data_IF_493915176147
#
_entry.id   IF_493915176147
#
_cell.length_a   1.000
_cell.length_b   1.000
_cell.length_c   1.000
_cell.angle_alpha   90.00
_cell.angle_beta   90.00
_cell.angle_gamma   90.00
#
_symmetry.space_group_name_H-M   'P 1'
#
loop_
_entity.id
_entity.type
_entity.pdbx_description
1 polymer ?
2 non-polymer ?
3 non-polymer ?
4 water ?
#
# COMPACT_ATOMS: atom_id res chain seq x y z
N UNK A 3 -20.23 5.84 16.96
CA UNK A 3 -18.88 5.72 16.33
C UNK A 3 -18.53 4.27 16.03
N UNK A 4 -17.92 4.02 14.88
CA UNK A 4 -17.48 2.69 14.49
C UNK A 4 -16.01 2.43 14.85
N UNK A 5 -15.60 1.15 14.83
CA UNK A 5 -14.24 0.80 15.26
C UNK A 5 -13.22 1.04 14.18
N UNK A 6 -12.15 1.82 14.47
CA UNK A 6 -11.12 2.03 13.45
C UNK A 6 -10.47 0.76 12.86
N UNK A 7 -10.42 -0.34 13.64
CA UNK A 7 -9.80 -1.60 13.19
C UNK A 7 -10.52 -2.18 11.98
N UNK A 8 -11.77 -1.76 11.76
CA UNK A 8 -12.50 -2.25 10.58
C UNK A 8 -11.80 -1.97 9.23
N UNK A 9 -10.86 -1.02 9.22
CA UNK A 9 -10.02 -0.75 8.05
C UNK A 9 -9.21 -1.97 7.59
N UNK A 10 -8.95 -2.91 8.49
CA UNK A 10 -8.25 -4.18 8.14
C UNK A 10 -9.12 -5.29 7.52
N UNK A 11 -10.43 -5.13 7.50
CA UNK A 11 -11.36 -6.18 7.17
C UNK A 11 -11.02 -6.85 5.84
N UNK A 12 -10.91 -6.05 4.75
CA UNK A 12 -10.78 -6.68 3.41
C UNK A 12 -9.36 -7.12 3.13
N UNK A 13 -8.40 -6.45 3.77
CA UNK A 13 -7.03 -6.90 3.79
C UNK A 13 -6.92 -8.30 4.39
N UNK A 14 -7.57 -8.53 5.53
CA UNK A 14 -7.60 -9.88 6.15
C UNK A 14 -8.34 -10.93 5.29
N UNK A 15 -9.51 -10.60 4.79
CA UNK A 15 -10.28 -11.54 3.97
C UNK A 15 -9.50 -11.88 2.70
N UNK A 16 -8.89 -10.86 2.05
CA UNK A 16 -8.13 -11.12 0.86
C UNK A 16 -6.90 -12.00 1.10
N UNK A 17 -6.22 -11.79 2.23
CA UNK A 17 -5.03 -12.58 2.50
C UNK A 17 -5.36 -14.06 2.56
N UNK A 18 -6.60 -14.35 2.93
CA UNK A 18 -7.04 -15.73 3.08
C UNK A 18 -7.65 -16.34 1.78
N UNK A 19 -7.64 -15.57 0.69
CA UNK A 19 -8.33 -15.98 -0.55
C UNK A 19 -7.81 -17.28 -1.21
N UNK A 20 -6.54 -17.60 -0.98
CA UNK A 20 -5.87 -18.72 -1.63
C UNK A 20 -5.79 -19.96 -0.74
N UNK A 21 -6.26 -19.84 0.49
CA UNK A 21 -6.22 -20.92 1.47
C UNK A 21 -5.78 -20.52 2.85
N UNK A 22 -5.70 -21.50 3.76
CA UNK A 22 -5.50 -21.24 5.18
C UNK A 22 -4.18 -20.54 5.54
N UNK A 23 -4.22 -19.67 6.53
CA UNK A 23 -3.05 -19.02 7.08
C UNK A 23 -3.14 -18.96 8.62
N UNK A 24 -1.99 -19.03 9.29
CA UNK A 24 -1.93 -18.84 10.73
C UNK A 24 -2.01 -17.37 11.02
N UNK A 25 -2.27 -17.00 12.27
CA UNK A 25 -2.24 -15.57 12.61
C UNK A 25 -0.84 -15.00 12.43
N UNK A 26 0.17 -15.84 12.69
CA UNK A 26 1.57 -15.48 12.48
C UNK A 26 1.81 -15.07 11.03
N UNK A 27 1.35 -15.91 10.08
CA UNK A 27 1.43 -15.63 8.64
C UNK A 27 0.74 -14.29 8.31
N UNK A 28 -0.49 -14.10 8.82
CA UNK A 28 -1.23 -12.89 8.57
C UNK A 28 -0.46 -11.69 9.14
N UNK A 29 -0.04 -11.79 10.40
CA UNK A 29 0.74 -10.74 11.03
C UNK A 29 2.02 -10.48 10.17
N UNK A 30 2.62 -11.55 9.68
CA UNK A 30 3.82 -11.41 8.83
C UNK A 30 3.57 -10.61 7.56
N UNK A 31 2.46 -10.87 6.83
CA UNK A 31 2.13 -10.06 5.63
C UNK A 31 2.00 -8.58 6.00
N UNK A 32 1.37 -8.29 7.14
CA UNK A 32 1.29 -6.90 7.60
C UNK A 32 2.65 -6.27 7.95
N UNK A 33 3.58 -7.05 8.52
CA UNK A 33 4.91 -6.54 8.85
C UNK A 33 5.80 -6.31 7.63
N UNK A 34 5.49 -7.05 6.56
CA UNK A 34 6.21 -7.02 5.29
C UNK A 34 5.40 -6.27 4.21
N UNK A 35 5.14 -6.92 3.08
CA UNK A 35 4.66 -6.26 1.85
C UNK A 35 3.35 -5.49 2.00
N UNK A 36 2.39 -6.08 2.69
CA UNK A 36 1.06 -5.50 2.81
C UNK A 36 1.10 -4.24 3.70
N UNK A 37 1.96 -4.22 4.71
CA UNK A 37 2.11 -3.00 5.55
C UNK A 37 2.72 -1.80 4.86
N UNK A 38 3.30 -2.00 3.70
CA UNK A 38 3.92 -0.88 2.99
C UNK A 38 2.85 0.00 2.33
N UNK A 39 1.72 -0.56 1.92
CA UNK A 39 0.62 0.25 1.32
C UNK A 39 -0.72 0.14 2.07
N UNK A 40 -0.78 -0.77 3.04
CA UNK A 40 -1.98 -0.88 3.84
C UNK A 40 -1.56 -1.17 5.27
N UNK A 41 -1.00 -0.13 5.88
CA UNK A 41 -0.44 -0.24 7.23
C UNK A 41 -1.50 -0.61 8.27
N UNK A 42 -1.14 -1.54 9.16
CA UNK A 42 -1.92 -1.92 10.30
C UNK A 42 -1.20 -1.48 11.55
N UNK A 43 -1.97 -0.97 12.52
CA UNK A 43 -1.48 -0.88 13.89
C UNK A 43 -1.51 -2.33 14.38
N UNK A 44 -0.33 -2.90 14.66
CA UNK A 44 -0.30 -4.33 14.85
C UNK A 44 -1.22 -4.82 16.01
N UNK A 45 -1.54 -3.95 16.97
CA UNK A 45 -2.53 -4.23 18.02
C UNK A 45 -3.95 -4.51 17.52
N UNK A 46 -4.28 -4.09 16.30
CA UNK A 46 -5.61 -4.24 15.70
C UNK A 46 -5.83 -5.56 14.95
N UNK A 47 -4.75 -6.25 14.60
CA UNK A 47 -4.89 -7.39 13.70
C UNK A 47 -5.68 -8.52 14.33
N UNK A 48 -5.22 -8.99 15.49
CA UNK A 48 -5.92 -10.13 16.14
C UNK A 48 -7.36 -9.80 16.53
N UNK A 49 -7.60 -8.61 17.07
CA UNK A 49 -9.00 -8.26 17.34
C UNK A 49 -9.94 -8.25 16.12
N UNK A 50 -9.46 -7.73 15.01
CA UNK A 50 -10.22 -7.76 13.77
C UNK A 50 -10.41 -9.18 13.25
N UNK A 51 -9.36 -10.01 13.31
CA UNK A 51 -9.49 -11.42 12.97
C UNK A 51 -10.63 -12.05 13.80
N UNK A 52 -10.67 -11.75 15.10
CA UNK A 52 -11.72 -12.31 15.96
C UNK A 52 -13.10 -11.84 15.49
N UNK A 53 -13.24 -10.54 15.21
CA UNK A 53 -14.53 -10.00 14.77
C UNK A 53 -15.02 -10.69 13.52
N UNK A 54 -14.13 -10.89 12.56
CA UNK A 54 -14.50 -11.51 11.28
C UNK A 54 -14.89 -13.00 11.44
N UNK A 55 -14.25 -13.68 12.38
CA UNK A 55 -14.62 -15.05 12.76
C UNK A 55 -16.00 -15.05 13.36
N UNK A 56 -16.21 -14.18 14.34
CA UNK A 56 -17.50 -14.11 15.02
C UNK A 56 -18.67 -13.70 14.10
N UNK A 57 -18.37 -12.97 13.05
CA UNK A 57 -19.35 -12.55 12.06
C UNK A 57 -19.58 -13.62 11.00
N UNK A 58 -18.83 -14.71 11.10
CA UNK A 58 -19.00 -15.85 10.18
C UNK A 58 -18.32 -15.74 8.84
N UNK A 59 -17.39 -14.78 8.67
CA UNK A 59 -16.67 -14.60 7.39
C UNK A 59 -15.43 -15.49 7.32
N UNK A 60 -14.91 -15.87 8.50
CA UNK A 60 -13.68 -16.63 8.67
C UNK A 60 -13.99 -17.71 9.70
N UNK A 61 -13.37 -18.86 9.54
CA UNK A 61 -13.40 -19.88 10.57
C UNK A 61 -11.96 -20.24 10.96
N UNK A 62 -11.78 -20.88 12.10
CA UNK A 62 -10.44 -21.38 12.45
C UNK A 62 -10.54 -22.83 12.87
N UNK A 63 -9.41 -23.52 12.74
CA UNK A 63 -9.22 -24.83 13.36
C UNK A 63 -7.93 -24.83 14.21
N UNK A 73 -1.33 -24.40 16.52
CA UNK A 73 -1.69 -23.03 16.21
C UNK A 73 -3.11 -22.92 15.60
N UNK A 74 -3.79 -21.79 15.84
CA UNK A 74 -5.03 -21.48 15.11
C UNK A 74 -4.70 -21.26 13.64
N UNK A 75 -5.47 -21.94 12.79
CA UNK A 75 -5.38 -21.79 11.34
C UNK A 75 -6.70 -21.27 10.79
N UNK A 76 -6.64 -20.14 10.11
CA UNK A 76 -7.83 -19.41 9.62
C UNK A 76 -8.12 -19.67 8.12
N UNK A 77 -9.42 -19.78 7.78
CA UNK A 77 -9.86 -19.92 6.38
C UNK A 77 -11.12 -19.12 6.15
N UNK A 78 -11.32 -18.66 4.91
CA UNK A 78 -12.59 -18.04 4.50
C UNK A 78 -13.72 -19.04 4.55
N UNK A 79 -14.89 -18.58 4.99
CA UNK A 79 -16.12 -19.35 4.80
C UNK A 79 -16.73 -18.95 3.44
N UNK A 80 -17.79 -19.62 3.02
CA UNK A 80 -18.51 -19.20 1.81
C UNK A 80 -19.01 -17.78 1.96
N UNK A 81 -19.50 -17.43 3.16
CA UNK A 81 -19.89 -16.04 3.45
C UNK A 81 -18.76 -15.03 3.26
N UNK A 82 -17.59 -15.34 3.80
CA UNK A 82 -16.39 -14.57 3.61
C UNK A 82 -15.96 -14.38 2.17
N UNK A 83 -16.02 -15.46 1.41
CA UNK A 83 -15.73 -15.39 -0.02
C UNK A 83 -16.68 -14.44 -0.76
N UNK A 84 -17.96 -14.47 -0.41
CA UNK A 84 -18.95 -13.61 -1.02
C UNK A 84 -18.72 -12.16 -0.58
N UNK A 85 -18.35 -11.99 0.67
CA UNK A 85 -18.10 -10.65 1.22
C UNK A 85 -16.92 -10.00 0.48
N UNK A 86 -15.86 -10.77 0.29
CA UNK A 86 -14.68 -10.26 -0.47
C UNK A 86 -15.03 -10.00 -1.95
N UNK A 87 -15.78 -10.91 -2.55
CA UNK A 87 -16.15 -10.76 -3.97
C UNK A 87 -16.99 -9.47 -4.19
N UNK A 88 -18.00 -9.26 -3.35
CA UNK A 88 -18.89 -8.08 -3.48
C UNK A 88 -18.08 -6.77 -3.40
N UNK A 89 -17.14 -6.73 -2.45
CA UNK A 89 -16.26 -5.54 -2.28
C UNK A 89 -15.36 -5.33 -3.49
N UNK A 90 -14.77 -6.42 -4.01
CA UNK A 90 -13.87 -6.32 -5.17
C UNK A 90 -14.60 -5.74 -6.37
N UNK A 91 -15.82 -6.20 -6.62
CA UNK A 91 -16.52 -5.74 -7.82
C UNK A 91 -17.37 -4.46 -7.70
N UNK A 92 -17.54 -3.96 -6.47
CA UNK A 92 -18.27 -2.73 -6.19
C UNK A 92 -17.52 -1.55 -6.81
N UNK A 93 -18.21 -0.66 -7.53
CA UNK A 93 -17.58 0.59 -8.03
C UNK A 93 -17.88 1.74 -7.04
N UNK A 94 -16.81 2.41 -6.63
CA UNK A 94 -16.85 3.52 -5.67
C UNK A 94 -16.29 4.74 -6.36
N UNK A 95 -16.77 5.95 -5.99
CA UNK A 95 -16.14 7.14 -6.59
C UNK A 95 -14.67 7.19 -6.14
N UNK A 96 -13.80 7.88 -6.87
CA UNK A 96 -12.44 7.99 -6.39
C UNK A 96 -12.47 8.88 -5.14
N UNK A 97 -11.67 8.50 -4.17
CA UNK A 97 -11.77 9.27 -2.97
C UNK A 97 -11.02 10.58 -3.03
N UNK A 98 -11.18 11.31 -1.93
CA UNK A 98 -10.48 12.57 -1.70
C UNK A 98 -8.98 12.38 -1.68
N UNK A 99 -8.26 13.39 -2.18
CA UNK A 99 -6.81 13.34 -2.25
C UNK A 99 -6.21 13.24 -0.91
N UNK A 100 -5.22 12.35 -0.77
CA UNK A 100 -4.60 12.14 0.56
C UNK A 100 -3.74 13.33 0.88
N UNK A 101 -3.81 13.80 2.12
CA UNK A 101 -3.04 14.96 2.54
C UNK A 101 -1.56 14.66 2.45
N UNK A 102 -0.87 15.44 1.62
CA UNK A 102 0.58 15.32 1.43
C UNK A 102 1.10 16.62 2.00
N UNK A 103 1.72 16.56 3.18
CA UNK A 103 2.14 17.75 3.91
C UNK A 103 3.20 18.53 3.14
N UNK A 104 4.04 17.82 2.39
CA UNK A 104 5.06 18.50 1.59
C UNK A 104 4.36 19.41 0.55
N UNK A 105 3.28 18.95 0.00
CA UNK A 105 2.56 19.70 -1.03
C UNK A 105 1.86 20.92 -0.41
N UNK A 106 1.44 20.84 0.84
CA UNK A 106 0.95 22.06 1.54
C UNK A 106 2.09 23.09 1.66
N UNK A 107 3.30 22.65 1.95
CA UNK A 107 4.45 23.53 1.99
C UNK A 107 4.66 24.18 0.64
N UNK A 108 4.59 23.35 -0.43
CA UNK A 108 4.77 23.85 -1.79
C UNK A 108 3.75 24.96 -2.11
N UNK A 109 2.52 24.77 -1.64
CA UNK A 109 1.44 25.74 -1.84
C UNK A 109 1.79 27.14 -1.23
N UNK A 110 2.55 27.11 -0.14
CA UNK A 110 2.97 28.28 0.59
C UNK A 110 4.42 28.74 0.30
N UNK A 111 4.96 28.25 -0.82
CA UNK A 111 6.36 28.52 -1.23
C UNK A 111 6.71 30.01 -1.24
N UNK A 112 5.71 30.89 -1.40
CA UNK A 112 5.96 32.35 -1.39
C UNK A 112 6.62 32.82 -0.09
N UNK A 113 6.46 32.04 0.99
CA UNK A 113 7.09 32.41 2.26
C UNK A 113 8.58 32.00 2.37
N UNK A 114 9.16 31.41 1.31
CA UNK A 114 10.58 31.00 1.24
C UNK A 114 11.35 31.75 0.16
N UNK A 115 12.61 32.06 0.47
CA UNK A 115 13.53 32.59 -0.53
C UNK A 115 13.83 31.54 -1.59
N UNK A 116 14.40 31.97 -2.72
CA UNK A 116 14.79 30.98 -3.76
C UNK A 116 15.72 29.89 -3.18
N UNK A 117 16.67 30.28 -2.34
CA UNK A 117 17.57 29.30 -1.76
C UNK A 117 16.85 28.40 -0.80
N UNK A 118 15.99 28.97 0.05
CA UNK A 118 15.21 28.13 0.98
C UNK A 118 14.33 27.13 0.25
N UNK A 119 13.73 27.57 -0.86
CA UNK A 119 12.88 26.71 -1.68
C UNK A 119 13.73 25.64 -2.30
N UNK A 120 14.89 26.00 -2.83
CA UNK A 120 15.81 25.02 -3.40
C UNK A 120 16.18 23.96 -2.35
N UNK A 121 16.46 24.37 -1.11
CA UNK A 121 16.91 23.42 -0.10
C UNK A 121 15.78 22.48 0.31
N UNK A 122 14.58 23.03 0.41
CA UNK A 122 13.39 22.21 0.75
C UNK A 122 13.12 21.17 -0.30
N UNK A 123 13.13 21.60 -1.56
CA UNK A 123 12.82 20.68 -2.66
C UNK A 123 13.93 19.62 -2.89
N UNK A 124 15.18 20.03 -2.67
CA UNK A 124 16.33 19.14 -2.85
C UNK A 124 16.28 18.08 -1.75
N UNK A 125 15.98 18.48 -0.51
CA UNK A 125 15.77 17.47 0.58
C UNK A 125 14.71 16.43 0.21
N UNK A 126 13.57 16.89 -0.33
CA UNK A 126 12.50 16.01 -0.67
C UNK A 126 12.93 15.09 -1.83
N UNK A 127 13.64 15.65 -2.81
CA UNK A 127 14.10 14.84 -3.97
C UNK A 127 15.03 13.70 -3.51
N UNK A 128 15.96 14.00 -2.63
CA UNK A 128 16.96 12.99 -2.22
C UNK A 128 16.27 11.87 -1.46
N UNK A 129 15.29 12.27 -0.64
CA UNK A 129 14.50 11.29 0.12
C UNK A 129 13.68 10.39 -0.80
N UNK A 130 13.04 10.99 -1.79
CA UNK A 130 12.17 10.24 -2.72
C UNK A 130 13.04 9.34 -3.61
N UNK A 131 14.21 9.78 -4.04
CA UNK A 131 15.15 8.89 -4.81
C UNK A 131 15.60 7.67 -4.00
N UNK A 132 15.81 7.87 -2.70
CA UNK A 132 16.16 6.74 -1.81
C UNK A 132 15.01 5.75 -1.65
N UNK A 133 13.79 6.27 -1.53
CA UNK A 133 12.61 5.40 -1.43
C UNK A 133 12.44 4.63 -2.73
N UNK A 134 12.68 5.29 -3.84
CA UNK A 134 12.56 4.66 -5.13
C UNK A 134 13.57 3.51 -5.25
N UNK A 135 14.79 3.74 -4.76
CA UNK A 135 15.82 2.68 -4.74
C UNK A 135 15.35 1.46 -3.96
N UNK A 136 14.70 1.69 -2.84
CA UNK A 136 14.15 0.63 -2.02
C UNK A 136 13.05 -0.15 -2.76
N UNK A 137 12.14 0.59 -3.41
CA UNK A 137 11.07 -0.07 -4.20
C UNK A 137 11.64 -0.87 -5.34
N UNK A 138 12.66 -0.33 -6.01
CA UNK A 138 13.30 -1.03 -7.13
C UNK A 138 13.90 -2.36 -6.65
N UNK A 139 14.52 -2.35 -5.47
CA UNK A 139 15.03 -3.59 -4.85
C UNK A 139 13.96 -4.64 -4.59
N UNK A 140 12.81 -4.20 -4.09
CA UNK A 140 11.69 -5.11 -3.81
C UNK A 140 11.15 -5.68 -5.12
N UNK A 141 11.07 -4.80 -6.12
CA UNK A 141 10.61 -5.19 -7.45
C UNK A 141 11.56 -6.26 -8.05
N UNK A 142 12.86 -6.03 -8.00
CA UNK A 142 13.79 -7.02 -8.51
C UNK A 142 13.73 -8.36 -7.76
N UNK A 143 13.44 -8.27 -6.47
CA UNK A 143 13.29 -9.50 -5.70
C UNK A 143 12.06 -10.31 -6.18
N UNK A 144 10.94 -9.63 -6.39
CA UNK A 144 9.74 -10.28 -6.88
C UNK A 144 10.02 -10.91 -8.24
N UNK A 145 10.71 -10.16 -9.09
CA UNK A 145 10.90 -10.56 -10.48
C UNK A 145 11.96 -11.61 -10.62
N UNK A 146 12.71 -11.90 -9.54
CA UNK A 146 13.66 -13.04 -9.56
C UNK A 146 13.01 -14.41 -9.63
N UNK A 147 11.69 -14.48 -9.51
CA UNK A 147 10.97 -15.74 -9.77
C UNK A 147 11.18 -16.27 -11.20
N UNK A 148 11.03 -17.59 -11.39
CA UNK A 148 11.30 -18.23 -12.68
C UNK A 148 10.22 -17.93 -13.73
N UNK A 149 8.95 -18.07 -13.33
CA UNK A 149 7.80 -17.92 -14.23
C UNK A 149 7.67 -16.48 -14.72
N UNK A 150 7.60 -16.27 -16.06
CA UNK A 150 7.45 -14.89 -16.54
C UNK A 150 6.14 -14.24 -16.02
N UNK A 151 6.15 -12.92 -15.84
CA UNK A 151 4.99 -12.23 -15.28
C UNK A 151 3.86 -12.10 -16.32
N UNK A 152 2.64 -12.36 -15.89
CA UNK A 152 1.47 -12.16 -16.69
C UNK A 152 0.25 -12.14 -15.79
N UNK A 153 -0.90 -11.84 -16.38
CA UNK A 153 -2.18 -11.91 -15.66
C UNK A 153 -2.38 -13.22 -14.89
N UNK A 154 -1.98 -14.35 -15.48
CA UNK A 154 -2.16 -15.65 -14.85
C UNK A 154 -1.14 -15.99 -13.78
N UNK A 155 -0.10 -15.19 -13.58
CA UNK A 155 0.91 -15.49 -12.58
C UNK A 155 0.28 -15.39 -11.18
N UNK A 156 0.61 -16.32 -10.26
CA UNK A 156 0.21 -16.20 -8.85
C UNK A 156 0.64 -14.92 -8.20
N UNK A 157 1.74 -14.35 -8.67
CA UNK A 157 2.29 -13.11 -8.14
C UNK A 157 1.78 -11.82 -8.83
N UNK A 158 0.76 -11.93 -9.69
CA UNK A 158 0.32 -10.73 -10.45
C UNK A 158 -0.15 -9.61 -9.53
N UNK A 159 -0.90 -9.92 -8.48
CA UNK A 159 -1.31 -8.85 -7.59
C UNK A 159 -0.18 -8.10 -6.88
N UNK A 160 0.84 -8.87 -6.47
CA UNK A 160 2.02 -8.26 -5.88
C UNK A 160 2.74 -7.35 -6.89
N UNK A 161 2.87 -7.84 -8.11
CA UNK A 161 3.40 -7.02 -9.23
C UNK A 161 2.64 -5.73 -9.42
N UNK A 162 1.30 -5.82 -9.33
CA UNK A 162 0.48 -4.63 -9.49
C UNK A 162 0.79 -3.59 -8.42
N UNK A 163 0.84 -3.99 -7.17
CA UNK A 163 1.11 -2.99 -6.10
C UNK A 163 2.55 -2.42 -6.20
N UNK A 164 3.51 -3.24 -6.57
CA UNK A 164 4.89 -2.79 -6.63
C UNK A 164 5.10 -1.89 -7.79
N UNK A 165 4.58 -2.25 -8.96
CA UNK A 165 4.73 -1.35 -10.13
C UNK A 165 3.99 -0.03 -9.94
N UNK A 166 2.82 -0.05 -9.31
CA UNK A 166 2.14 1.18 -9.01
C UNK A 166 3.00 2.11 -8.13
N UNK A 167 3.62 1.53 -7.11
CA UNK A 167 4.43 2.31 -6.15
C UNK A 167 5.66 2.88 -6.86
N UNK A 168 6.27 2.08 -7.72
CA UNK A 168 7.45 2.51 -8.47
C UNK A 168 7.11 3.63 -9.37
N UNK A 169 6.02 3.51 -10.13
CA UNK A 169 5.57 4.58 -11.04
C UNK A 169 5.28 5.84 -10.25
N UNK A 170 4.62 5.66 -9.12
CA UNK A 170 4.23 6.80 -8.22
C UNK A 170 5.45 7.62 -7.79
N UNK A 171 6.45 6.91 -7.30
CA UNK A 171 7.64 7.58 -6.78
C UNK A 171 8.48 8.12 -7.90
N UNK A 172 8.59 7.37 -9.01
CA UNK A 172 9.31 7.92 -10.20
C UNK A 172 8.68 9.22 -10.64
N UNK A 173 7.36 9.25 -10.69
CA UNK A 173 6.66 10.46 -11.09
C UNK A 173 6.88 11.63 -10.09
N UNK A 174 6.97 11.32 -8.82
CA UNK A 174 7.24 12.35 -7.80
C UNK A 174 8.65 12.94 -7.98
N UNK A 175 9.61 12.06 -8.24
CA UNK A 175 10.97 12.43 -8.48
C UNK A 175 11.05 13.33 -9.69
N UNK A 176 10.43 12.91 -10.80
CA UNK A 176 10.44 13.68 -12.03
C UNK A 176 9.84 15.06 -11.85
N UNK A 177 8.72 15.13 -11.16
CA UNK A 177 8.09 16.41 -10.81
C UNK A 177 9.00 17.30 -9.96
N UNK A 178 9.61 16.74 -8.93
CA UNK A 178 10.54 17.52 -8.13
C UNK A 178 11.73 18.10 -8.93
N UNK A 179 12.27 17.30 -9.86
CA UNK A 179 13.38 17.72 -10.70
C UNK A 179 12.91 18.88 -11.55
N UNK A 180 11.69 18.79 -12.07
CA UNK A 180 11.13 19.86 -12.93
C UNK A 180 11.02 21.18 -12.15
N UNK A 181 10.60 21.09 -10.91
CA UNK A 181 10.42 22.28 -10.07
C UNK A 181 11.77 22.87 -9.66
N UNK A 182 12.71 22.00 -9.31
CA UNK A 182 14.08 22.44 -9.01
C UNK A 182 14.66 23.21 -10.21
N UNK A 183 14.41 22.72 -11.44
CA UNK A 183 14.90 23.43 -12.64
C UNK A 183 14.23 24.80 -12.79
N UNK A 184 12.99 24.94 -12.38
CA UNK A 184 12.34 26.23 -12.36
C UNK A 184 12.84 27.11 -11.28
N UNK A 185 13.12 26.55 -10.11
CA UNK A 185 13.71 27.34 -9.01
C UNK A 185 15.09 27.83 -9.48
N UNK A 186 15.78 26.98 -10.26
CA UNK A 186 17.12 27.29 -10.82
C UNK A 186 17.08 27.72 -12.32
N UNK A 187 16.10 28.53 -12.66
CA UNK A 187 15.92 28.98 -14.06
C UNK A 187 17.18 29.66 -14.61
N UNK A 188 17.47 29.43 -15.91
CA UNK A 188 18.59 30.10 -16.59
C UNK A 188 18.47 31.60 -16.46
X LIG B 1 6.37 -4.64 -1.80
X LIG B 1 5.02 -4.53 -2.20
X LIG B 1 4.42 -3.25 -2.19
X LIG B 1 7.11 -3.42 -1.35
X LIG B 1 6.44 -2.18 -1.39
X LIG B 1 5.10 -2.10 -1.81
X LIG B 1 9.17 -2.31 -0.59
X LIG B 1 4.34 -0.81 -1.85
X LIG B 1 4.83 0.33 -1.41
X LIG B 1 4.07 1.59 -1.47
X LIG B 1 4.64 2.61 -1.03
X LIG B 1 2.93 1.68 -2.02
X LIG B 1 6.99 -5.86 -1.80
X LIG B 1 8.42 -3.50 -0.95
X LIG C 1 9.20 34.51 -4.60
X LIG C 1 10.00 35.57 -5.14
X LIG C 1 9.73 34.00 -3.25
X LIG C 1 9.04 32.81 -2.91
X LIG C 1 9.54 35.01 -2.11
X LIG C 1 8.24 35.54 -2.06
#
# INVERSE_FOLDING_TARGET
GSAKDPMRVLKYAILGLLRKGELSGYDITSYFKEELGQFWSAKHSQIYPELKKLTDEGFITFRTTIQGTKLEKKMYTLTDSGKQELHDWLIRHQPIPETVKDEFMLKAYFISSLSRQEASDLFTDQLLKRKAKLSDLQGSYEKLMASAEPMSFSSPDFGHYLVLTKALEREKNYVSWLESILAMIDED
FER C4 C5 C6 C3 C2 C1 C10 C7 C8 C9 O1 O2 O4 O3
GOL C1 O1 C2 O2 C3 O3
#
